data_IF_410275560348
#
_entry.id   IF_410275560348
#
_cell.length_a   1.000
_cell.length_b   1.000
_cell.length_c   1.000
_cell.angle_alpha   90.00
_cell.angle_beta   90.00
_cell.angle_gamma   90.00
#
_symmetry.space_group_name_H-M   'P 1'
#
loop_
_entity.id
_entity.type
_entity.pdbx_description
1 polymer ?
#
# COMPACT_ATOMS: atom_id res chain seq x y z
N UNK A 1 9.78 -5.57 82.52
CA UNK A 1 9.08 -4.61 82.12
C UNK A 1 8.25 -5.35 80.57
N UNK A 2 7.15 -5.56 80.27
CA UNK A 2 6.54 -6.25 79.07
C UNK A 2 6.49 -5.26 77.90
N UNK A 3 7.46 -5.13 77.16
CA UNK A 3 8.30 -4.08 75.47
C UNK A 3 6.16 -3.50 75.52
N UNK A 4 4.93 -4.53 75.56
CA UNK A 4 3.88 -4.31 74.95
C UNK A 4 2.97 -3.05 75.85
N UNK A 5 3.47 -2.94 77.08
CA UNK A 5 2.78 -2.08 78.20
C UNK A 5 3.46 -0.84 77.58
N UNK A 6 5.03 -0.93 77.17
CA UNK A 6 5.41 0.40 77.53
C UNK A 6 5.44 0.96 75.83
N UNK A 7 4.77 0.54 75.02
CA UNK A 7 4.57 0.98 74.03
C UNK A 7 2.68 1.59 73.91
N UNK A 8 2.02 0.97 74.54
CA UNK A 8 0.83 1.32 74.76
C UNK A 8 0.80 2.89 75.94
N UNK A 9 1.62 2.95 76.84
CA UNK A 9 1.72 4.01 77.49
C UNK A 9 2.14 5.20 76.83
N UNK A 10 3.51 4.84 76.05
CA UNK A 10 3.90 5.74 75.30
C UNK A 10 3.23 6.17 74.24
N UNK A 11 2.25 5.68 73.06
CA UNK A 11 1.30 5.91 72.64
C UNK A 11 -0.05 6.58 72.97
N UNK A 12 -0.40 6.24 74.10
CA UNK A 12 -1.48 7.13 75.34
C UNK A 12 -0.68 8.37 75.58
N UNK A 13 0.67 8.58 76.20
CA UNK A 13 1.31 9.79 76.78
C UNK A 13 1.17 10.95 75.02
N UNK A 14 1.63 10.35 74.19
CA UNK A 14 1.77 11.51 73.03
C UNK A 14 0.62 10.81 71.57
N UNK A 15 -0.86 10.87 72.30
CA UNK A 15 -1.64 10.78 72.01
C UNK A 15 -2.14 11.99 70.54
N UNK A 16 -1.96 13.09 71.11
CA UNK A 16 -1.94 14.07 69.87
C UNK A 16 -1.34 13.90 68.67
N UNK A 17 0.47 13.80 68.97
CA UNK A 17 1.06 13.86 67.91
C UNK A 17 0.35 12.30 67.41
N UNK A 18 0.74 11.00 67.90
CA UNK A 18 0.26 10.00 67.33
C UNK A 18 -0.97 9.88 66.04
N UNK A 19 -2.36 10.57 67.07
CA UNK A 19 -3.25 11.02 66.13
C UNK A 19 -2.80 11.64 64.50
N UNK A 20 -2.48 13.26 64.71
CA UNK A 20 -2.28 13.82 63.74
C UNK A 20 -1.09 13.09 62.51
N UNK A 21 -0.16 12.10 62.93
CA UNK A 21 0.77 11.08 62.27
C UNK A 21 -0.70 10.02 61.68
N UNK A 22 -1.38 9.72 62.31
CA UNK A 22 -2.38 8.47 61.97
C UNK A 22 -3.56 9.17 61.35
N UNK A 23 -3.93 10.27 60.71
CA UNK A 23 -4.70 11.22 59.63
C UNK A 23 -3.65 11.89 58.90
N UNK A 24 -2.65 11.81 58.95
CA UNK A 24 -1.71 12.26 57.54
C UNK A 24 -1.70 11.32 57.04
N UNK A 25 -1.35 9.63 57.81
CA UNK A 25 -1.41 8.32 56.94
C UNK A 25 -2.75 8.35 56.26
N UNK A 26 -3.56 8.45 57.11
CA UNK A 26 -5.01 8.05 56.55
C UNK A 26 -5.55 9.22 55.75
N UNK A 27 -4.98 10.27 55.03
CA UNK A 27 -5.13 11.14 54.37
C UNK A 27 -4.29 10.77 52.76
N UNK A 28 -3.40 10.40 52.94
CA UNK A 28 -2.38 9.81 52.37
C UNK A 28 -2.23 8.66 51.46
N UNK A 29 -3.34 8.04 52.11
CA UNK A 29 -3.40 6.51 51.38
C UNK A 29 -5.20 6.94 51.08
N UNK A 30 -5.53 7.40 51.61
CA UNK A 30 -6.90 8.02 50.46
C UNK A 30 -6.72 8.58 49.00
N UNK A 31 -5.88 9.33 49.34
CA UNK A 31 -5.75 10.42 48.02
C UNK A 31 -4.92 9.01 47.11
N UNK A 32 -4.17 8.11 47.66
CA UNK A 32 -3.26 7.49 47.09
C UNK A 32 -4.68 6.49 46.37
N UNK A 33 -5.23 5.82 47.17
CA UNK A 33 -6.39 4.81 46.95
C UNK A 33 -7.17 5.56 46.08
N UNK A 34 -7.70 6.84 45.98
CA UNK A 34 -8.78 7.84 45.23
C UNK A 34 -7.63 7.39 43.52
N UNK A 35 -6.91 8.23 43.38
CA UNK A 35 -5.94 8.24 42.29
C UNK A 35 -6.27 6.99 41.22
N UNK A 36 -5.88 5.87 42.03
CA UNK A 36 -5.94 4.11 41.97
C UNK A 36 -7.17 4.15 40.78
N UNK A 37 -7.73 4.42 41.79
CA UNK A 37 -9.33 4.26 41.21
C UNK A 37 -9.87 4.69 40.07
N UNK A 38 -9.85 6.09 40.27
CA UNK A 38 -10.40 6.89 39.02
C UNK A 38 -9.70 6.60 38.08
N UNK A 39 -8.37 6.29 37.98
CA UNK A 39 -7.25 5.79 36.93
C UNK A 39 -7.42 4.61 36.27
N UNK A 40 -7.83 3.54 37.10
CA UNK A 40 -8.58 2.41 37.00
C UNK A 40 -10.00 2.10 35.96
N UNK A 41 -10.53 3.21 36.18
CA UNK A 41 -12.13 3.01 36.00
C UNK A 41 -11.85 4.02 34.46
N UNK A 42 -11.11 4.92 34.35
CA UNK A 42 -11.34 5.93 33.32
C UNK A 42 -10.46 4.89 32.19
N UNK A 43 -9.47 3.70 32.25
CA UNK A 43 -8.75 3.02 31.71
C UNK A 43 -10.05 2.19 31.10
N UNK A 44 -10.27 1.53 32.19
CA UNK A 44 -11.41 0.47 31.80
C UNK A 44 -12.48 1.05 30.99
N UNK A 45 -13.00 2.22 31.18
CA UNK A 45 -13.94 2.85 30.37
C UNK A 45 -13.36 3.06 28.61
N UNK A 46 -11.91 3.78 29.24
CA UNK A 46 -11.93 4.06 27.78
C UNK A 46 -11.57 2.86 26.60
N UNK A 47 -10.84 1.71 27.33
CA UNK A 47 -10.91 0.15 26.49
C UNK A 47 -12.18 0.04 26.18
N UNK A 48 -13.31 -0.58 27.48
CA UNK A 48 -14.44 -0.48 26.88
C UNK A 48 -14.92 -0.07 25.44
N UNK A 49 -14.95 1.41 25.34
CA UNK A 49 -15.41 2.74 24.27
C UNK A 49 -14.45 2.00 23.03
N UNK A 50 -13.53 1.79 23.23
CA UNK A 50 -12.60 1.81 22.21
C UNK A 50 -12.85 0.18 21.31
N UNK A 51 -13.26 -0.67 22.56
CA UNK A 51 -13.50 -2.38 21.61
C UNK A 51 -14.42 -1.98 21.44
N UNK A 52 -16.02 -1.52 22.02
CA UNK A 52 -17.18 -1.63 21.79
C UNK A 52 -17.62 -0.93 20.06
N UNK A 53 -16.68 -0.05 19.46
CA UNK A 53 -16.50 0.55 17.86
C UNK A 53 -15.88 -0.70 17.00
N UNK A 54 -15.29 -1.69 17.39
CA UNK A 54 -14.94 -2.45 16.65
C UNK A 54 -15.73 -3.59 16.45
N UNK A 55 -16.78 -3.58 17.25
CA UNK A 55 -17.85 -4.91 16.85
C UNK A 55 -16.81 -6.35 16.97
N UNK A 56 -17.47 -6.92 16.40
CA UNK A 56 -17.14 -8.61 16.29
C UNK A 56 -15.42 -8.57 16.01
N UNK A 57 -14.82 -7.79 14.84
CA UNK A 57 -13.46 -7.50 14.64
C UNK A 57 -12.28 -7.32 15.81
N UNK A 58 -11.39 -8.81 15.53
CA UNK A 58 -10.32 -9.34 16.42
C UNK A 58 -9.25 -8.41 15.63
N UNK A 59 -8.88 -8.67 14.40
CA UNK A 59 -7.93 -8.69 13.60
C UNK A 59 -8.06 -8.07 12.42
N UNK A 60 -7.29 -7.15 11.81
CA UNK A 60 -7.23 -6.16 10.35
C UNK A 60 -5.93 -6.50 9.62
N UNK A 61 -6.21 -6.66 8.76
CA UNK A 61 -5.00 -6.80 7.67
C UNK A 61 -5.22 -5.18 6.75
N UNK A 62 -4.38 -4.66 6.52
CA UNK A 62 -4.47 -2.98 5.90
C UNK A 62 -3.32 -3.27 5.06
N UNK A 63 -3.20 -3.19 4.00
CA UNK A 63 -2.25 -3.26 3.00
C UNK A 63 -1.99 -1.63 2.06
N UNK A 64 -0.81 -1.03 1.97
CA UNK A 64 -0.42 0.23 1.18
C UNK A 64 -0.94 0.15 -0.32
N UNK A 65 -1.76 -1.64 -0.82
CA UNK A 65 -1.60 -1.20 -2.36
C UNK A 65 -3.15 -2.63 -2.06
N UNK A 66 -3.82 -2.35 -3.43
CA UNK A 66 -4.79 -3.37 -2.93
C UNK A 66 -4.46 -4.86 -4.27
N UNK A 67 -5.05 -5.89 -3.73
CA UNK A 67 -4.86 -7.03 -3.21
C UNK A 67 -6.61 -8.04 -4.49
N UNK A 68 -6.39 -8.92 -4.24
CA UNK A 68 -7.22 -9.92 -4.92
C UNK A 68 -8.42 -10.24 -3.84
N UNK A 69 -9.73 -9.89 -3.93
CA UNK A 69 -10.80 -9.82 -2.67
C UNK A 69 -11.29 -11.57 -2.65
N UNK A 70 -10.93 -12.60 -3.72
CA UNK A 70 -10.63 -13.70 -3.55
C UNK A 70 -9.98 -14.71 -2.51
N UNK A 71 -8.68 -14.02 -2.27
CA UNK A 71 -8.12 -13.98 -1.05
C UNK A 71 -8.71 -14.05 0.14
N UNK A 72 -10.07 -13.15 0.03
CA UNK A 72 -10.86 -13.17 1.18
C UNK A 72 -11.79 -14.70 1.68
N UNK A 73 -12.05 -15.05 0.25
CA UNK A 73 -13.11 -16.48 0.42
C UNK A 73 -12.04 -17.88 0.60
N UNK A 74 -10.50 -17.76 0.17
CA UNK A 74 -9.90 -18.81 0.17
C UNK A 74 -9.38 -18.59 1.84
N UNK A 75 -9.25 -17.77 2.53
CA UNK A 75 -8.92 -17.68 3.57
C UNK A 75 -10.23 -18.29 4.86
N UNK A 76 -11.76 -17.77 4.18
CA UNK A 76 -12.69 -17.80 4.87
C UNK A 76 -13.04 -19.96 4.61
N UNK A 77 -12.50 -20.25 3.84
CA UNK A 77 -12.85 -21.64 3.51
C UNK A 77 -11.77 -22.37 4.37
N UNK A 78 -10.54 -21.83 4.38
CA UNK A 78 -9.75 -22.13 4.98
C UNK A 78 -9.82 -22.39 6.66
N UNK A 79 -10.48 -21.65 7.02
CA UNK A 79 -10.82 -21.26 8.23
C UNK A 79 -12.38 -22.00 8.62
N UNK A 80 -12.99 -22.09 7.83
CA UNK A 80 -14.35 -22.71 8.61
C UNK A 80 -14.01 -24.41 8.44
N UNK A 81 -12.79 -24.65 7.07
CA UNK A 81 -12.54 -26.22 7.60
C UNK A 81 -12.02 -26.74 9.60
N UNK A 82 -11.21 -25.34 9.84
CA UNK A 82 -10.37 -26.04 10.71
C UNK A 82 -10.96 -25.14 12.04
N UNK A 83 -12.10 -24.34 12.06
CA UNK A 83 -12.68 -23.70 12.65
C UNK A 83 -13.73 -22.51 12.48
N UNK A 84 -15.22 -23.45 12.50
CA UNK A 84 -16.18 -22.91 12.26
C UNK A 84 -16.47 -21.33 12.76
N UNK A 85 -15.65 -20.64 13.20
CA UNK A 85 -16.46 -19.43 14.18
C UNK A 85 -15.85 -18.20 13.36
N UNK A 86 -14.71 -18.59 12.41
CA UNK A 86 -14.60 -16.79 11.73
C UNK A 86 -14.86 -16.72 10.81
N UNK A 87 -15.35 -15.17 10.19
CA UNK A 87 -15.72 -15.02 9.24
C UNK A 87 -14.57 -13.62 8.42
N UNK A 88 -14.14 -14.07 7.57
CA UNK A 88 -13.08 -12.87 6.30
C UNK A 88 -13.96 -11.79 5.68
N UNK A 89 -13.77 -10.89 5.98
CA UNK A 89 -14.84 -9.54 5.52
C UNK A 89 -13.44 -8.92 4.74
N UNK A 90 -13.59 -8.61 3.13
CA UNK A 90 -13.40 -7.74 2.03
C UNK A 90 -13.68 -6.15 2.32
N UNK A 91 -12.62 -5.35 2.54
CA UNK A 91 -13.23 -4.13 2.14
C UNK A 91 -12.19 -3.16 1.35
N UNK A 92 -12.41 -2.20 1.66
CA UNK A 92 -11.64 -1.12 1.08
C UNK A 92 -11.62 -0.23 1.99
N UNK A 93 -10.25 0.76 2.09
CA UNK A 93 -10.37 1.70 3.67
C UNK A 93 -9.50 2.64 2.90
N UNK A 94 -9.86 3.95 2.71
CA UNK A 94 -9.53 5.19 2.41
C UNK A 94 -9.96 6.26 3.19
N UNK A 95 -9.11 7.68 2.81
CA UNK A 95 -9.15 8.36 3.79
C UNK A 95 -9.43 9.67 2.47
N UNK A 96 -10.34 10.49 2.81
CA UNK A 96 -10.79 11.75 1.63
C UNK A 96 -11.50 12.77 2.45
N UNK A 97 -11.78 13.43 1.55
CA UNK A 97 -12.74 14.83 2.22
C UNK A 97 -14.07 14.26 1.47
N UNK A 98 -14.79 15.06 2.26
CA UNK A 98 -16.64 14.96 1.95
C UNK A 98 -16.85 16.43 1.76
N UNK A 99 -17.88 16.55 0.78
CA UNK A 99 -18.53 18.11 0.47
C UNK A 99 -19.95 17.61 0.44
N UNK A 100 -20.84 18.52 0.97
CA UNK A 100 -22.24 18.50 0.56
C UNK A 100 -22.24 19.61 -0.64
N UNK A 101 -23.26 18.56 -1.96
CA UNK A 101 -23.39 18.93 -2.93
C UNK A 101 -23.64 20.50 -3.12
N UNK A 102 -24.98 20.64 -2.46
CA UNK A 102 -25.84 22.16 -2.05
C UNK A 102 -25.17 22.94 -1.04
N UNK A 103 -24.94 23.00 -0.32
CA UNK A 103 -24.74 23.79 1.14
C UNK A 103 -22.96 24.22 0.98
N UNK A 104 -22.05 23.32 0.44
CA UNK A 104 -20.44 22.89 0.08
C UNK A 104 -19.88 23.41 1.26
N UNK A 105 -20.43 22.77 2.36
CA UNK A 105 -19.80 22.44 4.09
C UNK A 105 -19.12 21.00 3.67
N UNK A 106 -18.33 21.29 4.32
CA UNK A 106 -16.92 19.87 4.17
C UNK A 106 -16.25 19.15 5.63
N UNK A 107 -16.13 18.24 5.32
CA UNK A 107 -15.42 17.45 6.11
C UNK A 107 -14.16 17.32 5.56
N UNK A 108 -13.04 16.95 6.27
CA UNK A 108 -11.68 16.35 5.57
C UNK A 108 -11.13 15.39 6.95
N UNK A 109 -10.27 14.68 6.00
CA UNK A 109 -9.77 12.76 6.63
C UNK A 109 -10.88 12.12 6.92
N UNK A 110 -12.11 12.30 6.39
CA UNK A 110 -13.04 11.32 6.33
C UNK A 110 -12.33 9.65 6.26
N UNK A 111 -12.66 8.60 7.01
CA UNK A 111 -12.63 7.30 7.07
C UNK A 111 -13.88 6.78 5.63
N UNK A 112 -13.44 6.42 4.86
CA UNK A 112 -13.71 5.88 3.35
C UNK A 112 -13.99 4.53 3.62
N UNK A 113 -14.83 3.39 3.86
CA UNK A 113 -15.08 2.35 3.39
C UNK A 113 -15.89 1.77 2.93
N UNK A 114 -15.11 1.06 2.21
CA UNK A 114 -16.12 0.27 0.78
C UNK A 114 -16.42 -0.99 0.89
N UNK A 115 -17.72 -1.38 1.52
CA UNK A 115 -18.19 -2.81 2.18
C UNK A 115 -19.33 -3.41 1.70
N UNK A 116 -19.36 -4.87 2.06
CA UNK A 116 -21.02 -5.48 1.31
C UNK A 116 -22.12 -5.41 2.61
N UNK A 117 -22.55 -5.64 2.28
CA UNK A 117 -23.82 -6.24 3.72
C UNK A 117 -23.35 -7.45 4.43
N UNK A 118 -22.35 -8.08 4.44
CA UNK A 118 -22.08 -8.61 5.64
C UNK A 118 -20.84 -8.22 6.63
N UNK A 119 -20.27 -7.02 6.24
CA UNK A 119 -19.91 -6.17 7.31
C UNK A 119 -20.89 -5.44 8.47
N UNK A 120 -22.11 -5.92 8.20
CA UNK A 120 -22.90 -4.68 9.05
C UNK A 120 -23.40 -6.24 9.94
N UNK A 121 -22.77 -7.37 9.54
CA UNK A 121 -23.62 -8.60 10.56
C UNK A 121 -22.31 -8.74 11.49
N UNK A 122 -21.47 -7.78 11.59
CA UNK A 122 -19.80 -7.57 12.42
C UNK A 122 -20.45 -6.85 13.62
N UNK A 123 -22.05 -5.85 13.70
CA UNK A 123 -21.84 -5.01 14.26
C UNK A 123 -22.75 -6.40 16.11
N UNK A 124 -22.31 -6.37 16.96
CA UNK A 124 -22.54 -6.59 18.21
C UNK A 124 -23.72 -6.61 18.24
N UNK A 125 -24.55 -5.76 18.15
CA UNK A 125 -26.07 -5.12 17.95
C UNK A 125 -26.48 -5.28 16.60
N UNK A 126 -27.93 -6.63 17.13
CA UNK A 126 -28.85 -6.99 16.24
C UNK A 126 -29.92 -6.45 15.48
N UNK A 127 -30.47 -6.63 14.46
CA UNK A 127 -30.74 -5.57 13.78
C UNK A 127 -32.34 -5.10 13.17
N UNK A 128 -32.27 -4.27 12.61
CA UNK A 128 -33.57 -3.43 12.10
C UNK A 128 -33.81 -2.99 10.85
N UNK A 129 -32.63 -2.58 9.62
CA UNK A 129 -32.90 -2.70 8.19
C UNK A 129 -31.59 -3.00 7.97
N UNK A 130 -31.84 -3.37 6.31
CA UNK A 130 -30.47 -3.38 5.67
C UNK A 130 -29.66 -2.05 5.35
N UNK A 131 -29.00 -1.51 6.54
CA UNK A 131 -28.22 -0.67 5.78
C UNK A 131 -26.69 -0.95 4.71
N UNK A 132 -27.15 -1.82 3.54
CA UNK A 132 -26.26 -2.23 2.63
C UNK A 132 -27.19 -0.85 2.10
N UNK A 133 -26.09 -0.12 1.14
CA UNK A 133 -26.43 0.84 0.39
C UNK A 133 -26.17 -0.06 -0.66
N UNK A 134 -28.16 -0.55 -1.01
CA UNK A 134 -28.39 -1.41 -2.01
C UNK A 134 -28.46 -1.07 -3.53
N UNK A 135 -28.42 -0.05 -3.80
CA UNK A 135 -28.54 0.73 -4.99
C UNK A 135 -26.88 1.02 -5.39
N UNK A 136 -26.51 0.93 -6.58
CA UNK A 136 -24.85 1.89 -7.27
C UNK A 136 -25.44 3.54 -6.72
N UNK A 137 -23.82 4.13 -6.11
CA UNK A 137 -23.68 5.30 -5.45
C UNK A 137 -24.80 5.79 -4.59
N UNK A 138 -25.41 4.97 -3.62
CA UNK A 138 -25.55 5.19 -2.19
C UNK A 138 -24.08 5.46 -1.51
N UNK A 139 -24.81 6.24 0.16
CA UNK A 139 -23.84 5.67 0.81
C UNK A 139 -24.46 6.08 2.56
N UNK A 140 -23.56 5.51 2.90
CA UNK A 140 -24.31 5.93 4.84
C UNK A 140 -23.19 6.59 5.06
N UNK A 141 -23.92 7.22 5.94
CA UNK A 141 -23.05 8.74 6.92
C UNK A 141 -23.25 7.93 8.72
N UNK A 142 -21.98 8.04 9.54
CA UNK A 142 -22.10 8.40 10.43
C UNK A 142 -22.48 9.44 11.43
N UNK A 143 -23.08 9.35 12.70
CA UNK A 143 -23.72 10.95 12.82
C UNK A 143 -22.93 12.08 12.91
N UNK A 144 -21.83 11.90 13.20
CA UNK A 144 -20.55 13.03 13.32
C UNK A 144 -20.52 13.75 12.34
N UNK A 145 -20.07 12.72 11.20
CA UNK A 145 -20.19 13.20 9.81
C UNK A 145 -21.48 13.65 8.97
N UNK A 146 -22.87 13.26 9.43
CA UNK A 146 -23.89 13.98 8.76
C UNK A 146 -23.77 15.40 9.69
N UNK A 147 -23.69 15.28 11.24
CA UNK A 147 -23.65 16.39 11.24
C UNK A 147 -22.93 17.41 11.37
N UNK A 148 -22.13 17.05 10.80
CA UNK A 148 -20.54 18.25 10.54
C UNK A 148 -21.08 19.14 8.92
N UNK A 149 -21.38 18.05 8.02
CA UNK A 149 -22.05 18.46 6.53
C UNK A 149 -23.25 18.76 6.58
N UNK A 150 -24.15 18.76 7.97
CA UNK A 150 -25.56 19.42 7.98
C UNK A 150 -26.37 18.17 6.54
N UNK A 151 -25.72 16.86 6.62
CA UNK A 151 -26.65 16.24 5.58
C UNK A 151 -27.30 15.27 5.75
N UNK A 152 -28.54 15.13 5.36
CA UNK A 152 -30.01 14.21 5.59
C UNK A 152 -29.89 13.01 4.78
N UNK A 153 -30.63 11.93 5.20
CA UNK A 153 -30.95 10.65 3.92
C UNK A 153 -31.55 11.53 2.79
N UNK A 154 -31.54 10.94 1.47
CA UNK A 154 -32.01 12.02 0.25
C UNK A 154 -30.76 12.82 -0.28
N UNK A 155 -29.78 13.82 0.63
CA UNK A 155 -29.05 14.44 0.28
C UNK A 155 -27.64 13.87 -0.63
N UNK A 156 -27.12 14.96 -1.75
CA UNK A 156 -26.08 14.47 -2.28
C UNK A 156 -24.94 14.97 -1.99
N UNK A 157 -23.59 13.92 -1.76
CA UNK A 157 -22.33 14.63 -1.03
C UNK A 157 -21.67 14.13 -2.17
N UNK A 158 -20.11 14.75 -2.49
CA UNK A 158 -19.13 14.98 -3.06
C UNK A 158 -18.14 14.04 -2.47
N UNK A 159 -17.90 12.97 -2.48
CA UNK A 159 -16.44 12.45 -2.12
C UNK A 159 -15.17 12.60 -3.00
N UNK A 160 -14.40 13.09 -2.27
CA UNK A 160 -12.98 13.18 -3.02
C UNK A 160 -11.98 12.27 -2.38
N UNK A 161 -11.61 11.02 -2.95
CA UNK A 161 -10.49 10.35 -2.43
C UNK A 161 -9.06 10.42 -3.35
N UNK A 162 -8.17 9.69 -3.31
CA UNK A 162 -7.41 9.60 -3.75
C UNK A 162 -7.20 8.43 -4.72
N UNK A 163 -6.99 8.55 -6.11
CA UNK A 163 -6.89 7.25 -7.25
C UNK A 163 -6.15 6.50 -6.45
N UNK A 164 -6.48 4.90 -6.99
CA UNK A 164 -5.50 3.74 -6.36
C UNK A 164 -4.47 3.74 -7.97
N UNK A 165 -3.50 3.88 -7.50
CA UNK A 165 -2.13 3.77 -8.87
C UNK A 165 -1.31 2.49 -8.14
N UNK A 166 -1.18 2.04 -9.00
CA UNK A 166 -0.55 0.43 -9.01
C UNK A 166 1.57 0.91 -8.84
N UNK A 167 1.33 2.07 -9.60
CA UNK A 167 2.80 2.82 -9.52
C UNK A 167 2.64 4.43 -7.98
N UNK A 168 3.61 3.97 -7.54
CA UNK A 168 3.81 4.92 -6.51
C UNK A 168 4.24 6.20 -7.00
N UNK A 169 3.63 7.37 -6.00
CA UNK A 169 3.51 9.08 -6.74
C UNK A 169 5.00 8.91 -6.66
N UNK A 170 6.59 8.98 -5.91
CA UNK A 170 7.16 8.59 -6.06
C UNK A 170 8.43 8.65 -6.90
N UNK A 171 7.65 7.41 -7.48
CA UNK A 171 8.63 6.82 -8.53
C UNK A 171 8.21 7.56 -9.78
N UNK A 172 9.54 8.22 -11.06
CA UNK A 172 9.08 8.29 -12.25
C UNK A 172 7.94 8.33 -13.04
N UNK A 173 7.40 6.63 -12.93
CA UNK A 173 6.07 6.48 -13.57
C UNK A 173 4.88 6.46 -12.54
N UNK A 174 5.57 7.23 -11.78
CA UNK A 174 3.46 7.34 -10.74
C UNK A 174 2.99 9.06 -11.05
N UNK A 175 1.85 8.83 -11.30
CA UNK A 175 1.18 9.72 -11.87
C UNK A 175 0.93 11.01 -10.16
N UNK A 176 1.16 12.38 -10.06
CA UNK A 176 0.99 13.21 -8.97
C UNK A 176 0.45 14.20 -8.99
N UNK A 177 0.03 15.06 -10.50
CA UNK A 177 -0.76 15.96 -10.67
C UNK A 177 -2.67 14.93 -11.09
N UNK A 178 -3.50 14.82 -10.62
CA UNK A 178 -4.68 14.63 -10.78
C UNK A 178 -4.77 13.20 -10.34
N UNK A 179 -4.24 13.22 -8.87
CA UNK A 179 -4.46 11.93 -8.18
C UNK A 179 -5.66 11.90 -7.45
N UNK A 180 -6.53 12.58 -7.34
CA UNK A 180 -7.89 12.63 -6.91
C UNK A 180 -8.53 12.94 -7.88
N UNK A 181 -9.92 11.84 -7.37
CA UNK A 181 -11.22 11.41 -8.12
C UNK A 181 -12.85 11.93 -7.43
N UNK A 182 -13.87 12.53 -7.71
CA UNK A 182 -14.50 12.83 -6.98
C UNK A 182 -15.68 12.24 -7.37
N UNK A 183 -15.97 11.34 -6.23
CA UNK A 183 -17.31 10.36 -6.55
C UNK A 183 -18.71 10.88 -6.07
N UNK A 184 -19.84 10.86 -6.73
CA UNK A 184 -20.88 11.49 -6.44
C UNK A 184 -21.90 10.60 -5.63
N UNK A 185 -22.22 10.41 -4.64
CA UNK A 185 -22.87 9.26 -3.99
C UNK A 185 -24.32 10.25 -3.21
N UNK A 186 -25.25 9.45 -2.90
CA UNK A 186 -26.97 9.55 -2.48
C UNK A 186 -26.72 9.65 -1.11
N UNK A 187 -27.05 10.05 -0.02
CA UNK A 187 -26.94 9.69 1.53
C UNK A 187 -28.34 8.90 1.45
N UNK A 188 -28.38 7.21 2.05
CA UNK A 188 -29.14 6.44 2.03
C UNK A 188 -29.77 6.21 3.38
N UNK A 189 -28.86 6.84 4.52
CA UNK A 189 -28.85 6.55 5.79
C UNK A 189 -27.58 7.05 6.68
N UNK A 190 -27.97 7.22 7.89
CA UNK A 190 -27.40 8.02 9.16
C UNK A 190 -27.04 6.81 10.11
N UNK A 191 -25.76 6.33 10.62
CA UNK A 191 -26.26 5.49 11.19
C UNK A 191 -25.39 5.90 12.99
N UNK A 192 -25.45 5.55 13.79
CA UNK A 192 -24.92 6.19 15.21
C UNK A 192 -23.29 5.86 15.47
N UNK A 193 -22.87 6.69 16.44
CA UNK A 193 -21.58 6.43 16.48
C UNK A 193 -21.20 5.27 17.44
N UNK A 194 -21.88 4.18 17.93
CA UNK A 194 -21.64 3.63 18.39
C UNK A 194 -21.82 1.97 17.77
N UNK A 195 -21.37 1.06 17.97
CA UNK A 195 -21.04 0.23 17.31
C UNK A 195 -19.96 0.19 16.35
N UNK A 196 -20.56 -0.28 15.30
CA UNK A 196 -19.55 0.16 13.53
C UNK A 196 -19.79 1.24 12.86
N UNK A 197 -20.80 1.87 13.30
CA UNK A 197 -20.88 3.32 12.87
C UNK A 197 -19.65 4.30 13.56
N UNK A 198 -18.84 3.63 14.38
CA UNK A 198 -18.18 4.67 15.46
C UNK A 198 -16.52 3.59 15.23
N UNK A 199 -16.76 3.11 14.00
CA UNK A 199 -15.32 1.92 13.80
C UNK A 199 -14.11 2.96 13.29
N UNK A 200 -12.90 2.17 14.31
CA UNK A 200 -11.71 3.17 13.61
C UNK A 200 -10.85 2.40 14.32
N UNK A 201 -9.51 2.27 13.03
CA UNK A 201 -8.31 1.64 13.40
C UNK A 201 -7.38 2.77 14.33
N UNK A 202 -7.45 3.50 14.06
CA UNK A 202 -6.82 4.70 14.83
C UNK A 202 -7.41 4.90 16.08
N UNK A 203 -6.37 4.91 17.33
CA UNK A 203 -6.25 5.19 18.77
C UNK A 203 -6.77 6.59 18.84
N UNK A 204 -7.55 7.32 18.50
CA UNK A 204 -8.15 8.81 19.03
C UNK A 204 -9.75 9.17 19.42
N UNK A 205 -9.36 9.75 20.85
CA UNK A 205 -10.57 9.68 21.26
C UNK A 205 -12.01 11.15 20.48
N UNK A 206 -11.34 11.54 19.12
CA UNK A 206 -12.44 12.24 18.85
C UNK A 206 -13.37 10.88 17.96
N UNK A 207 -14.41 11.70 17.85
CA UNK A 207 -15.41 10.74 16.90
C UNK A 207 -15.23 10.71 15.86
N UNK A 208 -14.91 9.72 14.94
CA UNK A 208 -14.47 9.26 14.00
C UNK A 208 -15.42 9.54 12.71
N UNK A 209 -14.83 10.46 11.67
CA UNK A 209 -15.77 10.51 10.60
C UNK A 209 -16.29 9.43 9.32
N UNK A 210 -16.84 8.98 9.47
CA UNK A 210 -17.04 7.58 8.54
C UNK A 210 -18.12 8.07 7.57
N UNK A 211 -17.73 7.28 6.37
CA UNK A 211 -18.89 7.39 5.02
C UNK A 211 -18.59 5.74 4.39
N UNK A 212 -19.44 4.90 4.82
CA UNK A 212 -19.67 3.44 4.44
C UNK A 212 -20.55 3.75 2.60
N UNK A 213 -20.07 3.03 1.56
CA UNK A 213 -20.01 3.16 0.26
C UNK A 213 -19.71 1.65 -0.40
N UNK A 214 -20.97 1.00 -1.03
CA UNK A 214 -20.85 -0.16 -1.44
C UNK A 214 -19.36 -0.20 -2.07
N UNK A 215 -18.57 -1.56 -1.56
CA UNK A 215 -18.04 -2.00 -2.00
C UNK A 215 -17.53 -2.22 -3.57
N UNK A 216 -18.48 -2.88 -4.41
CA UNK A 216 -18.54 -2.52 -6.22
C UNK A 216 -18.35 -1.17 -6.55
N UNK A 217 -19.01 -0.01 -5.83
CA UNK A 217 -19.05 1.35 -6.39
C UNK A 217 -18.20 1.77 -6.17
N UNK A 218 -16.92 1.24 -4.98
CA UNK A 218 -16.09 1.89 -4.84
C UNK A 218 -14.71 1.13 -5.79
N UNK A 219 -14.61 0.31 -6.09
CA UNK A 219 -14.42 -0.74 -6.94
C UNK A 219 -14.03 -0.16 -8.41
N UNK A 220 -14.86 0.02 -8.69
CA UNK A 220 -15.69 0.65 -10.19
C UNK A 220 -15.21 1.68 -10.25
N UNK A 221 -15.12 2.97 -9.40
CA UNK A 221 -14.64 3.94 -9.44
C UNK A 221 -13.34 4.16 -9.48
N UNK A 222 -13.14 3.34 -8.34
CA UNK A 222 -11.30 3.38 -8.63
C UNK A 222 -10.35 2.59 -9.84
N UNK A 223 -10.94 2.29 -10.26
CA UNK A 223 -10.16 0.93 -11.81
C UNK A 223 -9.94 -0.04 -11.00
N UNK A 224 -10.56 -0.64 -10.04
CA UNK A 224 -10.06 -2.23 -9.18
C UNK A 224 -11.00 -3.13 -8.86
N UNK A 225 -11.65 -3.68 -9.90
CA UNK A 225 -12.96 -4.20 -9.88
C UNK A 225 -12.02 -5.70 -9.34
N UNK A 226 -12.89 -6.52 -8.43
CA UNK A 226 -12.44 -7.53 -7.31
C UNK A 226 -11.10 -7.12 -6.12
N UNK A 227 -10.95 -6.03 -6.49
CA UNK A 227 -9.85 -5.90 -5.56
C UNK A 227 -9.99 -4.77 -4.07
N UNK A 228 -9.42 -5.31 -3.24
CA UNK A 228 -9.55 -4.55 -1.75
C UNK A 228 -7.93 -4.43 -1.35
N UNK A 229 -8.02 -3.62 -0.35
CA UNK A 229 -6.99 -3.05 0.68
C UNK A 229 -6.85 -3.50 2.20
N UNK A 230 -7.96 -4.04 2.49
CA UNK A 230 -8.16 -4.63 3.80
C UNK A 230 -8.82 -5.74 3.45
N UNK A 231 -9.09 -6.73 4.85
CA UNK A 231 -9.38 -7.51 5.33
C UNK A 231 -9.62 -7.87 7.07
N UNK A 232 -11.00 -7.52 7.45
CA UNK A 232 -11.69 -8.00 8.63
C UNK A 232 -11.69 -9.42 8.96
N UNK A 233 -10.79 -9.73 10.08
CA UNK A 233 -11.08 -11.20 10.55
C UNK A 233 -12.59 -10.77 12.12
N UNK A 234 -13.54 -11.34 12.03
CA UNK A 234 -13.94 -11.81 13.31
C UNK A 234 -14.44 -13.26 14.02
N UNK A 235 -13.78 -13.29 14.86
CA UNK A 235 -14.00 -14.36 15.93
C UNK A 235 -15.83 -14.25 16.39
N UNK A 236 -16.12 -15.76 15.85
CA UNK A 236 -17.91 -16.09 16.45
C UNK A 236 -17.45 -16.31 18.33
N UNK A 237 -16.27 -16.00 19.06
CA UNK A 237 -15.81 -16.43 20.08
C UNK A 237 -16.72 -15.68 21.71
N UNK A 238 -17.54 -16.47 22.17
CA UNK A 238 -17.64 -16.04 23.84
C UNK A 238 -16.89 -15.30 24.30
N UNK A 239 -16.89 -14.03 25.11
CA UNK A 239 -15.92 -13.10 25.54
C UNK A 239 -14.79 -14.18 26.58
N UNK A 240 -15.15 -15.34 27.11
CA UNK A 240 -14.09 -16.13 27.81
C UNK A 240 -13.53 -16.67 26.89
N UNK A 241 -13.59 -17.13 25.64
CA UNK A 241 -12.90 -18.47 24.52
C UNK A 241 -12.26 -17.13 24.55
N UNK A 242 -11.92 -15.89 23.69
CA UNK A 242 -11.27 -15.45 23.06
C UNK A 242 -10.14 -14.88 23.93
N UNK A 243 -10.04 -15.15 25.17
CA UNK A 243 -8.59 -14.34 25.96
C UNK A 243 -7.60 -16.33 26.14
N UNK A 244 -8.82 -17.43 25.75
CA UNK A 244 -7.84 -18.62 25.81
C UNK A 244 -7.45 -19.86 25.25
N UNK A 245 -8.19 -19.21 23.91
CA UNK A 245 -7.64 -20.41 22.73
C UNK A 245 -7.05 -19.44 21.71
N UNK A 246 -5.84 -19.94 21.28
CA UNK A 246 -5.21 -19.90 20.33
C UNK A 246 -5.81 -19.59 18.71
N UNK A 247 -6.32 -18.53 18.74
CA UNK A 247 -6.90 -18.14 17.58
C UNK A 247 -5.78 -18.81 16.52
N UNK A 248 -5.98 -19.06 15.32
CA UNK A 248 -4.97 -19.35 14.46
C UNK A 248 -4.87 -18.22 14.07
N UNK A 249 -3.29 -18.04 14.03
CA UNK A 249 -2.63 -16.71 14.04
C UNK A 249 -2.82 -16.21 12.72
N UNK A 250 -3.82 -15.33 12.10
CA UNK A 250 -4.12 -14.87 10.99
C UNK A 250 -2.88 -14.73 10.01
N UNK A 251 -1.52 -14.47 10.51
CA UNK A 251 -0.23 -14.36 10.14
C UNK A 251 0.07 -15.78 9.40
N UNK A 252 -0.17 -16.84 10.02
CA UNK A 252 -0.13 -18.29 9.30
C UNK A 252 -0.78 -18.69 8.34
N UNK A 253 -2.21 -18.35 8.54
CA UNK A 253 -3.20 -18.57 7.42
C UNK A 253 -2.64 -17.74 6.16
N UNK A 254 -2.53 -16.46 6.43
CA UNK A 254 -1.74 -16.04 4.96
C UNK A 254 -0.52 -15.90 4.40
N UNK A 255 0.00 -16.88 5.46
CA UNK A 255 1.87 -17.56 4.89
C UNK A 255 1.07 -18.52 4.28
N UNK A 256 -0.07 -19.54 3.64
CA UNK A 256 -0.18 -20.83 3.27
C UNK A 256 -0.94 -20.35 2.51
N UNK A 257 -1.82 -19.30 2.18
CA UNK A 257 -2.77 -19.02 1.16
C UNK A 257 -2.56 -17.88 0.28
N UNK A 258 -1.29 -17.06 0.18
CA UNK A 258 -0.85 -16.35 -0.42
C UNK A 258 -0.48 -16.65 -1.40
N UNK A 259 -0.70 -15.78 -2.67
CA UNK A 259 -0.59 -16.21 -4.18
C UNK A 259 0.54 -15.02 -4.43
N UNK A 260 1.45 -15.08 -5.65
CA UNK A 260 2.13 -14.07 -6.16
C UNK A 260 1.23 -12.58 -6.31
N UNK A 261 0.34 -13.17 -7.30
CA UNK A 261 -0.54 -11.77 -7.27
C UNK A 261 -1.65 -10.87 -5.92
N UNK A 262 -1.37 -11.82 -4.85
CA UNK A 262 -1.91 -10.98 -3.57
C UNK A 262 -0.93 -9.94 -3.51
N UNK A 263 0.64 -10.66 -3.47
CA UNK A 263 2.00 -9.61 -3.57
C UNK A 263 2.01 -8.90 -4.93
N UNK A 264 1.23 -8.58 -6.11
CA UNK A 264 1.41 -7.04 -6.85
C UNK A 264 2.69 -8.08 -8.09
N UNK A 265 3.06 -9.44 -7.57
CA UNK A 265 3.81 -10.11 -8.48
C UNK A 265 3.16 -11.14 -9.52
N UNK A 266 3.94 -10.92 -10.38
CA UNK A 266 3.60 -12.02 -11.63
C UNK A 266 4.15 -12.47 -11.94
N UNK A 267 4.12 -13.34 -12.75
CA UNK A 267 5.31 -15.10 -13.04
C UNK A 267 5.16 -14.84 -14.41
N UNK A 268 6.12 -14.59 -15.53
CA UNK A 268 5.59 -14.28 -16.85
C UNK A 268 6.60 -15.88 -17.57
N UNK A 269 6.39 -16.92 -17.98
CA UNK A 269 6.82 -17.79 -18.89
C UNK A 269 6.88 -17.27 -19.70
N UNK A 270 8.42 -17.72 -20.58
CA UNK A 270 9.20 -17.33 -22.03
C UNK A 270 9.52 -18.81 -22.36
N UNK A 271 8.83 -19.68 -22.76
CA UNK A 271 9.45 -21.25 -22.97
C UNK A 271 10.19 -20.90 -24.59
N UNK A 272 9.49 -19.90 -25.20
CA UNK A 272 10.21 -19.94 -26.85
C UNK A 272 11.72 -19.17 -26.83
N UNK A 273 12.01 -18.10 -25.48
CA UNK A 273 12.92 -17.61 -25.36
C UNK A 273 13.80 -18.74 -23.89
N UNK A 274 13.53 -19.40 -23.16
CA UNK A 274 14.00 -20.72 -21.96
C UNK A 274 14.41 -19.56 -20.77
N UNK A 275 13.31 -18.48 -20.47
CA UNK A 275 13.61 -17.93 -19.12
C UNK A 275 12.09 -17.68 -18.68
N UNK A 276 12.26 -17.49 -17.05
CA UNK A 276 10.93 -17.14 -16.31
C UNK A 276 11.33 -15.54 -15.86
N UNK A 277 10.15 -14.68 -16.06
CA UNK A 277 10.23 -13.40 -15.58
C UNK A 277 9.39 -13.32 -14.11
N UNK A 278 10.18 -12.08 -13.22
CA UNK A 278 9.44 -12.09 -12.26
C UNK A 278 9.13 -10.61 -12.40
N UNK A 279 7.94 -10.23 -12.14
CA UNK A 279 7.42 -8.85 -12.13
C UNK A 279 6.39 -8.20 -11.81
N UNK A 280 6.86 -7.01 -11.10
CA UNK A 280 5.84 -6.57 -10.28
C UNK A 280 5.04 -5.55 -10.62
N UNK A 281 3.76 -5.57 -10.90
CA UNK A 281 2.53 -4.14 -10.71
C UNK A 281 2.65 -2.84 -10.92
N UNK A 282 3.84 -2.96 -9.47
CA UNK A 282 4.98 -1.53 -9.20
C UNK A 282 5.74 -1.24 -9.93
N UNK A 283 6.35 -1.78 -10.87
CA UNK A 283 7.35 -1.31 -11.56
C UNK A 283 8.70 -1.77 -11.23
N UNK A 284 8.65 -1.97 -9.77
CA UNK A 284 9.94 -2.08 -9.11
C UNK A 284 9.73 -3.59 -7.92
N UNK A 285 10.79 -4.22 -8.24
CA UNK A 285 10.91 -5.45 -7.19
C UNK A 285 11.88 -5.18 -5.81
N UNK A 286 10.51 -4.96 -4.80
CA UNK A 286 11.66 -4.57 -3.56
C UNK A 286 12.29 -5.38 -3.16
N UNK A 287 13.27 -5.14 -2.18
CA UNK A 287 14.88 -5.89 -1.84
C UNK A 287 14.50 -6.98 -1.24
N UNK A 288 13.26 -6.82 0.08
CA UNK A 288 12.72 -8.67 0.92
C UNK A 288 12.34 -9.32 -0.58
N UNK A 289 11.77 -8.92 -1.93
CA UNK A 289 10.85 -9.84 -2.92
C UNK A 289 12.62 -10.28 -3.57
N UNK A 290 12.99 -9.38 -4.02
CA UNK A 290 14.63 -9.65 -4.82
C UNK A 290 15.03 -11.13 -3.85
N UNK A 291 15.14 -10.87 -2.98
CA UNK A 291 16.17 -11.64 -1.81
C UNK A 291 15.18 -13.14 -1.64
N UNK A 292 13.87 -13.01 -1.63
CA UNK A 292 12.90 -14.36 -1.72
C UNK A 292 13.25 -15.23 -3.06
N UNK A 293 12.80 -14.31 -4.05
CA UNK A 293 12.92 -14.96 -5.29
C UNK A 293 14.48 -15.46 -5.92
N UNK A 294 15.17 -14.78 -5.51
CA UNK A 294 17.17 -14.84 -5.48
C UNK A 294 17.17 -16.49 -5.05
N UNK A 295 16.57 -16.57 -3.43
CA UNK A 295 17.09 -17.90 -2.73
C UNK A 295 16.14 -19.01 -3.37
N UNK A 296 14.86 -18.54 -3.83
CA UNK A 296 13.96 -19.62 -4.45
C UNK A 296 15.14 -19.99 -5.75
N UNK A 297 15.24 -19.33 -6.51
CA UNK A 297 16.13 -19.51 -7.50
C UNK A 297 17.19 -20.48 -7.79
N UNK A 298 18.27 -19.78 -6.59
CA UNK A 298 19.33 -20.51 -5.79
C UNK A 298 18.63 -22.52 -5.42
N UNK A 299 17.57 -22.33 -4.50
CA UNK A 299 17.32 -23.57 -4.46
C UNK A 299 16.37 -25.01 -5.82
N UNK A 300 16.60 -24.09 -6.73
CA UNK A 300 16.18 -24.14 -8.04
C UNK A 300 17.61 -24.75 -8.82
N UNK A 301 18.78 -24.48 -8.74
CA UNK A 301 19.75 -24.53 -9.36
C UNK A 301 19.96 -23.48 -10.68
N UNK A 302 18.59 -22.41 -10.58
CA UNK A 302 18.38 -21.71 -12.06
C UNK A 302 19.38 -19.82 -11.70
N UNK A 303 19.67 -19.92 -13.00
CA UNK A 303 20.59 -18.72 -12.37
C UNK A 303 19.30 -16.99 -12.83
N UNK A 304 19.77 -16.29 -11.73
CA UNK A 304 19.10 -15.16 -11.58
C UNK A 304 19.67 -13.77 -12.75
N UNK A 305 19.09 -13.00 -13.04
CA UNK A 305 19.57 -12.21 -14.20
C UNK A 305 18.70 -10.65 -13.60
N UNK A 306 19.17 -9.91 -12.95
CA UNK A 306 18.34 -8.52 -12.47
C UNK A 306 18.38 -7.97 -13.79
N UNK A 307 16.93 -7.84 -14.15
CA UNK A 307 17.19 -6.36 -15.12
C UNK A 307 16.29 -5.24 -14.86
N UNK A 308 16.94 -3.83 -15.21
CA UNK A 308 16.54 -3.16 -14.65
C UNK A 308 16.04 -1.90 -16.24
N UNK A 309 14.98 -1.75 -16.91
CA UNK A 309 14.69 -1.01 -17.57
C UNK A 309 13.87 -0.03 -17.32
N UNK A 310 14.79 1.21 -18.15
CA UNK A 310 14.82 2.87 -17.32
C UNK A 310 14.62 3.47 -19.15
N UNK A 311 13.39 4.39 -19.17
CA UNK A 311 13.03 5.34 -20.05
C UNK A 311 14.41 6.65 -20.21
N UNK A 312 15.57 6.90 -21.00
CA UNK A 312 15.89 7.82 -21.12
C UNK A 312 14.92 8.88 -21.70
N UNK A 313 15.37 10.30 -21.47
CA UNK A 313 14.69 11.59 -22.02
C UNK A 313 15.25 11.68 -23.21
N UNK A 314 16.88 11.55 -23.23
CA UNK A 314 17.31 11.29 -24.93
C UNK A 314 18.69 10.46 -24.55
N UNK A 315 19.28 10.34 -25.92
CA UNK A 315 20.31 9.72 -25.76
C UNK A 315 20.86 10.54 -27.10
N UNK A 316 21.97 10.73 -26.88
CA UNK A 316 22.59 12.09 -27.76
C UNK A 316 24.52 11.31 -27.94
N UNK A 317 25.06 11.40 -28.78
CA UNK A 317 26.20 10.87 -29.13
C UNK A 317 27.01 10.91 -30.42
N UNK A 318 27.84 10.49 -30.22
CA UNK A 318 28.45 10.00 -31.96
C UNK A 318 29.95 11.18 -32.01
N UNK A 319 30.50 11.09 -33.09
CA UNK A 319 32.13 11.85 -33.32
C UNK A 319 32.35 12.64 -32.76
N UNK A 320 33.03 13.12 -31.92
CA UNK A 320 33.11 14.33 -30.90
C UNK A 320 33.67 15.30 -32.37
N UNK A 321 32.80 16.33 -33.51
CA UNK A 321 32.85 17.55 -33.85
C UNK A 321 34.16 18.01 -33.56
N UNK A 322 35.33 18.45 -34.06
CA UNK A 322 35.93 19.66 -33.82
C UNK A 322 35.89 20.42 -34.11
N UNK A 323 34.53 20.97 -34.79
CA UNK A 323 34.00 22.14 -34.81
C UNK A 323 32.96 22.90 -34.52
N UNK A 324 32.53 21.63 -33.59
CA UNK A 324 31.42 22.45 -32.58
C UNK A 324 29.77 22.00 -32.54
N UNK A 325 29.89 20.96 -33.79
CA UNK A 325 28.51 20.89 -34.06
C UNK A 325 27.66 20.03 -32.82
N UNK A 326 26.45 20.50 -32.76
CA UNK A 326 25.92 19.91 -31.73
C UNK A 326 25.65 18.32 -31.87
N UNK A 327 25.24 17.25 -31.14
CA UNK A 327 25.22 15.92 -31.23
C UNK A 327 23.84 15.37 -31.71
N UNK A 328 23.85 14.48 -32.67
CA UNK A 328 22.20 14.34 -33.08
C UNK A 328 21.90 13.79 -31.85
N UNK A 329 20.43 13.55 -31.72
CA UNK A 329 19.87 13.31 -30.60
C UNK A 329 18.59 12.37 -30.98
N UNK A 330 18.81 11.18 -29.64
CA UNK A 330 17.46 10.09 -29.99
C UNK A 330 16.84 10.46 -28.89
N UNK A 331 15.35 11.30 -29.23
CA UNK A 331 14.68 11.01 -27.82
C UNK A 331 13.64 10.18 -27.81
N UNK A 332 13.36 9.70 -26.09
CA UNK A 332 12.28 9.40 -25.90
C UNK A 332 12.99 7.54 -25.97
N UNK A 333 13.88 6.94 -25.60
CA UNK A 333 14.40 5.87 -25.47
C UNK A 333 14.43 4.56 -23.97
N UNK A 334 14.42 3.39 -24.30
CA UNK A 334 13.79 2.41 -23.37
C UNK A 334 15.98 1.95 -23.17
N UNK A 335 16.62 1.95 -21.99
CA UNK A 335 17.85 1.49 -21.91
C UNK A 335 17.59 0.55 -20.57
N UNK A 336 18.40 -0.60 -21.08
CA UNK A 336 17.99 -1.67 -20.19
C UNK A 336 19.59 -2.32 -19.37
N UNK A 337 19.66 -1.80 -18.17
CA UNK A 337 20.68 -2.06 -17.67
C UNK A 337 20.92 -3.86 -17.14
N UNK A 338 21.73 -4.69 -17.83
CA UNK A 338 21.86 -5.59 -17.72
C UNK A 338 23.16 -6.27 -17.40
N UNK A 339 23.54 -7.81 -16.79
CA UNK A 339 24.87 -8.54 -16.28
C UNK A 339 24.87 -9.75 -17.53
N UNK A 340 25.73 -9.44 -18.80
CA UNK A 340 26.04 -9.86 -20.04
C UNK A 340 26.52 -10.98 -19.42
N UNK A 341 27.14 -11.48 -18.35
CA UNK A 341 28.26 -12.17 -17.82
C UNK A 341 27.47 -13.40 -17.86
N UNK A 342 27.57 -14.74 -18.44
CA UNK A 342 27.93 -16.00 -18.52
C UNK A 342 26.26 -16.95 -18.34
N UNK A 343 25.02 -16.50 -18.52
CA UNK A 343 24.13 -16.56 -17.98
C UNK A 343 23.11 -16.63 -19.40
N UNK A 344 22.66 -17.34 -19.66
CA UNK A 344 21.12 -17.54 -20.92
C UNK A 344 20.19 -16.85 -19.96
N UNK A 345 18.98 -16.06 -21.00
CA UNK A 345 19.29 -15.60 -22.41
C UNK A 345 20.90 -14.28 -22.76
N UNK A 346 20.94 -13.62 -21.75
CA UNK A 346 22.29 -12.69 -22.03
C UNK A 346 23.71 -12.92 -22.67
N UNK A 347 24.35 -14.36 -22.60
CA UNK A 347 25.01 -14.88 -23.28
C UNK A 347 24.70 -14.72 -24.70
N UNK A 348 23.55 -15.06 -25.11
CA UNK A 348 23.35 -14.89 -26.71
C UNK A 348 23.14 -13.22 -27.28
N UNK A 349 23.50 -12.29 -26.46
CA UNK A 349 23.51 -10.93 -27.12
C UNK A 349 24.81 -10.92 -27.69
N UNK A 350 24.49 -10.44 -29.77
CA UNK A 350 25.87 -10.55 -30.31
C UNK A 350 25.69 -9.46 -30.74
N UNK A 351 26.68 -8.79 -30.79
CA UNK A 351 27.30 -7.46 -31.74
C UNK A 351 27.01 -8.37 -33.26
N UNK A 352 26.72 -6.99 -34.52
CA UNK A 352 26.56 -6.63 -35.90
C UNK A 352 27.37 -7.59 -36.71
N UNK A 353 28.60 -7.60 -35.60
CA UNK A 353 30.05 -8.36 -36.30
C UNK A 353 29.81 -10.05 -35.80
N UNK A 354 28.71 -10.39 -35.29
CA UNK A 354 28.30 -11.73 -34.88
C UNK A 354 29.25 -12.36 -33.93
N UNK A 355 30.03 -11.63 -33.49
CA UNK A 355 30.96 -11.84 -31.88
C UNK A 355 29.89 -11.76 -30.75
N UNK A 356 30.36 -12.63 -29.75
CA UNK A 356 28.72 -12.35 -28.34
C UNK A 356 29.31 -10.81 -27.72
N UNK A 357 28.67 -10.31 -27.18
CA UNK A 357 28.40 -9.41 -26.64
C UNK A 357 29.72 -9.25 -25.40
N UNK A 358 30.17 -7.82 -25.12
CA UNK A 358 31.42 -7.93 -24.06
C UNK A 358 30.95 -7.78 -23.02
N UNK A 359 31.48 -7.87 -21.80
CA UNK A 359 31.08 -7.68 -20.05
C UNK A 359 31.02 -6.15 -20.28
N UNK A 360 30.80 -5.24 -19.64
CA UNK A 360 30.22 -3.59 -19.70
C UNK A 360 31.17 -3.50 -18.56
N UNK A 361 31.95 -2.84 -18.48
CA UNK A 361 33.08 -1.95 -17.28
C UNK A 361 31.71 -0.84 -16.95
N UNK A 362 31.95 -0.06 -15.59
CA UNK A 362 32.00 1.01 -15.05
C UNK A 362 31.72 1.91 -16.59
N UNK A 363 30.21 2.69 -16.63
CA UNK A 363 30.50 3.55 -17.63
C UNK A 363 30.67 3.07 -18.99
N UNK A 364 30.38 1.97 -19.37
CA UNK A 364 30.38 1.58 -20.69
C UNK A 364 28.58 1.26 -21.11
N UNK A 365 28.05 1.25 -22.34
CA UNK A 365 27.32 1.43 -23.17
C UNK A 365 27.29 0.64 -24.44
N UNK A 366 26.31 -0.38 -24.53
CA UNK A 366 25.84 -0.80 -25.80
C UNK A 366 24.76 -0.02 -26.84
N UNK A 367 24.66 -0.01 -27.79
CA UNK A 367 23.86 0.74 -28.31
C UNK A 367 23.12 -0.61 -29.96
N UNK A 368 21.94 -0.48 -29.91
CA UNK A 368 21.20 -1.87 -31.38
C UNK A 368 21.92 -0.67 -32.31
N UNK A 369 21.96 -1.84 -33.63
CA UNK A 369 22.26 -0.93 -34.98
C UNK A 369 21.38 0.53 -35.18
N UNK A 370 20.12 0.37 -35.50
CA UNK A 370 19.66 1.53 -35.27
C UNK A 370 19.50 2.85 -34.63
N UNK A 371 19.92 2.48 -33.10
CA UNK A 371 20.63 4.43 -32.61
C UNK A 371 21.73 4.59 -33.14
N UNK A 372 22.79 3.11 -32.80
CA UNK A 372 24.67 3.57 -33.52
C UNK A 372 24.28 4.21 -34.46
N UNK A 373 23.48 4.26 -35.36
CA UNK A 373 23.20 4.40 -37.48
C UNK A 373 22.62 5.71 -37.18
N UNK A 374 21.60 6.58 -36.70
CA UNK A 374 20.92 7.61 -36.21
C UNK A 374 21.69 8.67 -35.91
N UNK A 375 22.27 8.58 -34.44
CA UNK A 375 23.85 9.50 -33.99
C UNK A 375 25.39 9.13 -34.63
N UNK A 376 25.45 8.15 -35.71
CA UNK A 376 26.45 7.78 -36.29
C UNK A 376 27.85 7.55 -35.45
N UNK A 377 27.48 6.88 -34.28
CA UNK A 377 28.29 6.67 -33.35
C UNK A 377 28.77 5.23 -33.67
N UNK A 378 30.20 4.98 -33.21
CA UNK A 378 31.12 4.10 -33.08
C UNK A 378 32.11 3.69 -32.03
N UNK A 379 32.40 2.29 -31.67
CA UNK A 379 33.36 1.67 -30.55
C UNK A 379 34.22 3.33 -30.24
N UNK A 380 34.18 3.12 -28.75
CA UNK A 380 35.12 4.32 -27.88
C UNK A 380 34.55 5.73 -28.14
N UNK A 381 33.30 6.05 -29.12
CA UNK A 381 32.49 7.07 -28.81
C UNK A 381 31.91 7.60 -27.71
N UNK A 382 31.81 8.93 -27.63
CA UNK A 382 30.77 9.26 -25.93
C UNK A 382 29.51 9.38 -26.54
N UNK A 383 28.85 8.33 -25.11
CA UNK A 383 27.17 8.85 -25.67
C UNK A 383 26.39 9.37 -24.00
N UNK A 384 25.94 10.19 -24.22
CA UNK A 384 25.46 10.90 -23.42
C UNK A 384 23.73 10.38 -23.11
N UNK A 385 23.33 10.02 -21.36
CA UNK A 385 22.35 9.92 -21.58
C UNK A 385 21.46 11.25 -20.59
N UNK A 386 20.23 11.32 -20.95
CA UNK A 386 19.79 12.36 -20.05
C UNK A 386 18.20 11.51 -19.62
N UNK A 387 18.12 11.79 -18.37
CA UNK A 387 17.12 11.19 -17.87
C UNK A 387 16.25 11.64 -16.25
N UNK A 388 15.57 11.64 -16.14
CA UNK A 388 14.65 11.99 -14.91
C UNK A 388 15.26 10.90 -13.61
N UNK A 389 15.29 11.60 -12.41
CA UNK A 389 15.41 10.94 -11.14
C UNK A 389 14.34 11.48 -10.46
N UNK A 390 13.71 10.19 -9.86
CA UNK A 390 12.75 10.92 -8.69
C UNK A 390 13.63 11.32 -7.26
N UNK A 391 13.38 12.89 -6.88
CA UNK A 391 13.92 13.14 -5.92
C UNK A 391 12.86 13.88 -4.92
N UNK A 392 13.24 14.00 -3.32
CA UNK A 392 12.44 14.23 -2.43
C UNK A 392 10.69 14.70 -2.82
N UNK A 393 9.74 14.12 -2.42
CA UNK A 393 8.54 14.37 -2.41
C UNK A 393 7.85 14.17 -4.02
N UNK A 394 8.93 12.94 -4.50
CA UNK A 394 8.99 12.57 -6.14
C UNK A 394 9.38 13.98 -6.91
N UNK A 395 9.46 15.38 -6.65
CA UNK A 395 10.59 16.53 -7.83
C UNK A 395 11.35 15.35 -8.41
N UNK A 396 10.77 15.99 -9.82
CA UNK A 396 11.60 15.29 -11.42
C UNK A 396 13.25 15.87 -11.35
N UNK A 397 13.82 15.55 -11.41
CA UNK A 397 15.54 16.38 -11.03
C UNK A 397 15.85 15.41 -12.66
N UNK A 398 16.41 16.39 -13.68
CA UNK A 398 17.13 15.99 -15.09
C UNK A 398 18.51 15.50 -14.45
N UNK A 399 18.87 14.41 -14.94
CA UNK A 399 20.19 14.40 -14.90
C UNK A 399 20.64 13.98 -15.76
N UNK A 400 22.03 13.82 -16.36
CA UNK A 400 22.90 13.37 -17.06
C UNK A 400 24.05 12.45 -16.78
N UNK A 401 24.16 11.47 -17.47
CA UNK A 401 25.30 10.40 -17.84
C UNK A 401 26.05 10.22 -18.91
N UNK A 402 27.21 10.37 -18.75
CA UNK A 402 28.20 9.91 -20.01
C UNK A 402 28.61 8.60 -20.15
N UNK A 403 28.45 7.44 -20.64
CA UNK A 403 29.28 6.06 -21.42
C UNK A 403 30.31 6.28 -22.61
N UNK A 404 30.93 5.36 -22.53
CA UNK A 404 31.90 5.08 -23.62
C UNK A 404 30.83 3.81 -24.20
N UNK A 405 30.52 4.26 -25.66
CA UNK A 405 29.96 3.15 -26.59
C UNK A 405 31.37 2.03 -26.91
N UNK A 406 30.95 0.63 -25.85
CA UNK A 406 31.79 -0.88 -26.50
C UNK A 406 31.15 -1.09 -27.54
N UNK A 407 30.43 -0.86 -28.12
CA UNK A 407 30.01 -1.53 -29.66
C UNK A 407 28.49 -1.34 -29.97
N UNK A 408 28.13 -2.02 -31.24
CA UNK A 408 26.95 -2.08 -31.27
C UNK A 408 26.44 -3.40 -31.52
N UNK A 409 25.33 -3.56 -30.52
CA UNK A 409 24.56 -4.91 -31.06
C UNK A 409 23.58 -5.20 -32.23
N UNK A 410 23.42 -6.52 -32.48
CA UNK A 410 22.21 -6.35 -33.58
C UNK A 410 21.03 -6.67 -33.17
N UNK A 411 19.81 -6.06 -33.39
CA UNK A 411 18.82 -6.09 -32.97
C UNK A 411 17.96 -7.61 -33.19
N UNK A 412 18.26 -8.25 -32.92
CA UNK A 412 18.01 -9.47 -32.76
C UNK A 412 17.89 -10.65 -31.57
N UNK A 413 16.81 -11.73 -31.25
CA UNK A 413 17.19 -12.60 -30.56
C UNK A 413 17.03 -11.96 -28.95
N UNK A 414 18.29 -12.41 -28.12
CA UNK A 414 17.94 -11.50 -26.51
C UNK A 414 17.55 -9.95 -27.12
N UNK A 415 18.60 -9.44 -27.51
CA UNK A 415 18.70 -7.71 -27.72
C UNK A 415 17.17 -6.98 -28.12
N UNK A 416 16.43 -7.87 -28.43
CA UNK A 416 15.14 -7.95 -29.44
C UNK A 416 13.88 -8.28 -28.64
N UNK A 417 14.44 -8.26 -27.53
CA UNK A 417 13.31 -8.89 -26.54
C UNK A 417 12.70 -8.10 -26.35
N UNK A 418 10.85 -8.06 -26.66
CA UNK A 418 9.95 -7.22 -26.02
C UNK A 418 9.60 -7.31 -24.39
N UNK A 419 10.13 -8.74 -23.95
CA UNK A 419 9.55 -9.15 -22.75
C UNK A 419 10.58 -7.77 -21.43
N UNK A 420 11.51 -7.43 -21.82
CA UNK A 420 12.54 -6.09 -21.34
C UNK A 420 11.92 -5.25 -20.68
N UNK A 421 10.78 -5.00 -21.71
CA UNK A 421 10.24 -3.27 -21.52
C UNK A 421 8.61 -3.46 -20.82
N UNK A 422 8.65 -3.07 -19.46
CA UNK A 422 8.00 -3.26 -18.93
C UNK A 422 6.26 -2.10 -19.54
N UNK A 423 5.27 -3.46 -19.26
CA UNK A 423 4.20 -2.63 -19.50
C UNK A 423 3.70 -1.32 -19.02
N UNK A 424 3.81 0.06 -19.42
CA UNK A 424 2.85 0.90 -19.01
C UNK A 424 1.68 1.51 -19.36
N UNK A 425 0.93 1.91 -18.67
CA UNK A 425 -0.88 2.14 -19.56
C UNK A 425 -0.45 3.38 -20.01
N UNK A 426 -1.05 3.73 -21.17
CA UNK A 426 -0.83 5.48 -21.71
C UNK A 426 0.50 5.45 -22.20
N UNK A 427 1.64 4.60 -22.10
CA UNK A 427 3.11 4.45 -22.44
C UNK A 427 2.65 3.61 -23.91
N UNK A 428 3.00 2.38 -23.19
CA UNK A 428 3.21 0.51 -24.17
C UNK A 428 1.64 0.19 -24.77
N UNK A 429 0.84 0.99 -24.80
CA UNK A 429 -0.79 0.56 -25.36
C UNK A 429 -0.84 2.06 -26.49
N UNK A 430 -0.41 3.04 -26.97
CA UNK A 430 -0.05 4.02 -27.75
C UNK A 430 0.59 4.21 -28.53
N UNK A 431 0.23 3.84 -29.90
CA UNK A 431 0.43 3.35 -31.28
C UNK A 431 1.22 4.12 -31.27
N UNK A 432 1.37 5.80 -31.18
CA UNK A 432 2.30 7.18 -31.55
C UNK A 432 2.67 7.61 -30.12
N UNK A 433 4.05 8.20 -30.36
CA UNK A 433 4.39 9.15 -28.97
C UNK A 433 3.67 10.30 -28.64
N UNK A 434 2.94 10.73 -29.55
CA UNK A 434 2.46 11.70 -29.28
C UNK A 434 0.86 11.71 -28.79
N UNK A 435 0.93 10.06 -28.23
CA UNK A 435 -0.17 9.59 -27.89
C UNK A 435 -0.14 9.43 -26.60
N UNK A 436 1.21 9.79 -25.98
CA UNK A 436 1.49 9.12 -24.58
C UNK A 436 0.86 10.27 -23.50
N UNK A 437 0.35 9.58 -22.98
CA UNK A 437 0.15 10.05 -21.57
C UNK A 437 0.57 9.73 -20.12
N UNK A 438 2.10 10.10 -20.19
CA UNK A 438 2.58 10.18 -19.02
C UNK A 438 2.76 10.73 -18.08
N UNK A 439 3.06 10.56 -16.73
CA UNK A 439 3.05 11.24 -15.50
C UNK A 439 4.33 12.26 -15.47
N UNK A 440 4.69 12.29 -16.24
CA UNK A 440 5.92 13.49 -16.64
C UNK A 440 6.05 14.04 -17.76
N UNK A 441 6.97 15.29 -17.86
CA UNK A 441 6.63 16.35 -18.97
C UNK A 441 7.53 15.27 -20.52
N UNK A 442 6.71 15.44 -21.62
CA UNK A 442 7.23 15.47 -23.00
C UNK A 442 7.50 16.17 -23.63
#
# INVERSE_FOLDING_TARGET
MRLRTFYRRTLAFYWRTNLAVALCVAAGTAVLTGALLVGDSMRGSLAEHALRRLGRIDHVLVAGRFFGQELASRLDDLMDARTSRTAVQPAILLTGGVTHADSRRGASRVAVFGVDSSFWRLDERRPGAPLAPGVEREAILNEPLARELGASPGDDVLVRIERASPVPAETLLGRRDDNSMTLRVTVSGVVHAAGLGGFSLSPSQYQPLNLFVPLETLQQALDQERRVNALFFADDGTGAERAGVGSDNPQRLLTTSLTLEDLGLRLRVQQDRGYLSLESERMLIEPPVEAAATAAAASLGAPVCPILTYLANSIAGGPSDPTGKPWTVIPYSTVTAVDLDAHRPMADVTMVDGTPAPALGPDEILLNDWAAAELGAAAGDRIRLTYYLSGPLGRLETEQTDFILRGVVGLAGTAADPGWTPEYRGMTDAVRVSDWNPPFPV
#
